data_IF_170325427019
#
_entry.id   IF_170325427019
#
_cell.length_a   1.000
_cell.length_b   1.000
_cell.length_c   1.000
_cell.angle_alpha   90.00
_cell.angle_beta   90.00
_cell.angle_gamma   90.00
#
_symmetry.space_group_name_H-M   'P 1'
#
loop_
_entity.id
_entity.type
_entity.pdbx_description
1 polymer ?
#
# COMPACT_ATOMS: atom_id res chain seq x y z
N UNK A 1 -22.33 -2.00 -2.58
CA UNK A 1 -22.47 -0.51 -1.61
C UNK A 1 -21.46 -0.77 -0.50
N UNK A 2 -21.80 -1.70 0.52
CA UNK A 2 -21.13 -1.84 1.82
C UNK A 2 -19.88 -1.90 1.74
N UNK A 3 -19.66 -2.83 1.02
CA UNK A 3 -17.86 -3.62 0.54
C UNK A 3 -17.06 -2.44 -0.14
N UNK A 4 -17.41 -1.28 -0.41
CA UNK A 4 -16.70 -0.37 -1.32
C UNK A 4 -16.22 0.75 -0.20
N UNK A 5 -17.71 1.39 0.51
CA UNK A 5 -17.60 1.95 2.46
C UNK A 5 -16.35 1.91 3.00
N UNK A 6 -16.49 0.24 3.10
CA UNK A 6 -15.62 -0.50 4.14
C UNK A 6 -14.08 -0.17 3.34
N UNK A 7 -14.10 -0.18 1.99
CA UNK A 7 -12.88 -0.40 1.34
C UNK A 7 -12.31 0.78 1.37
N UNK A 8 -12.90 1.84 1.18
CA UNK A 8 -12.52 3.19 1.27
C UNK A 8 -12.28 3.73 2.77
N UNK A 9 -13.16 3.56 3.66
CA UNK A 9 -13.00 4.20 4.69
C UNK A 9 -11.62 3.45 5.29
N UNK A 10 -11.21 2.38 5.47
CA UNK A 10 -10.00 1.40 5.50
C UNK A 10 -8.56 1.93 5.30
N UNK A 11 -8.66 2.60 3.92
CA UNK A 11 -7.89 3.25 2.75
C UNK A 11 -7.36 4.92 3.56
N UNK A 12 -8.60 5.58 3.81
CA UNK A 12 -8.77 7.03 3.99
C UNK A 12 -8.46 6.84 5.87
N UNK A 13 -8.95 6.19 6.18
CA UNK A 13 -8.07 6.33 7.81
C UNK A 13 -7.03 5.52 8.15
N UNK A 14 -6.68 4.62 7.47
CA UNK A 14 -5.57 3.19 8.14
C UNK A 14 -3.99 4.12 7.54
N UNK A 15 -4.03 4.17 5.64
CA UNK A 15 -3.16 4.56 5.29
C UNK A 15 -2.74 5.85 5.47
N UNK A 16 -3.31 6.85 5.93
CA UNK A 16 -2.57 8.07 6.51
C UNK A 16 -1.62 7.90 7.88
N UNK A 17 -1.97 7.16 8.14
CA UNK A 17 -0.84 7.06 9.68
C UNK A 17 0.49 6.24 8.92
N UNK A 18 1.10 5.36 8.04
CA UNK A 18 1.96 5.28 7.24
C UNK A 18 2.27 6.59 6.81
N UNK A 19 1.79 7.36 6.46
CA UNK A 19 2.18 8.48 5.64
C UNK A 19 2.72 9.36 7.16
N UNK A 20 2.06 9.34 7.54
CA UNK A 20 2.55 10.34 9.12
C UNK A 20 4.00 9.86 9.83
N UNK A 21 3.85 8.90 9.60
CA UNK A 21 5.11 8.06 10.00
C UNK A 21 6.42 8.19 9.15
N UNK A 22 6.02 8.72 8.16
CA UNK A 22 7.20 8.70 6.96
C UNK A 22 7.48 10.63 6.84
N UNK A 23 6.41 11.12 7.53
CA UNK A 23 6.71 12.50 7.89
C UNK A 23 7.59 12.57 9.31
N UNK A 24 7.39 12.00 10.27
CA UNK A 24 8.03 11.53 11.16
C UNK A 24 9.79 11.16 11.10
N UNK A 25 9.92 10.48 10.02
CA UNK A 25 11.29 9.64 9.65
C UNK A 25 11.93 10.70 8.83
N UNK A 26 10.95 11.52 8.27
CA UNK A 26 11.61 12.66 7.34
C UNK A 26 12.09 11.92 6.38
N UNK A 27 11.27 11.16 6.06
CA UNK A 27 11.13 10.06 4.51
C UNK A 27 10.55 10.71 3.81
N UNK A 28 9.21 11.72 3.65
CA UNK A 28 8.44 12.41 3.05
C UNK A 28 8.34 13.70 3.83
N UNK A 29 8.16 14.63 2.38
CA UNK A 29 7.58 16.05 3.21
C UNK A 29 6.79 16.67 2.06
N UNK A 30 5.73 17.45 2.41
CA UNK A 30 4.49 18.05 2.26
C UNK A 30 5.27 19.72 1.90
N UNK A 31 4.96 20.25 0.76
CA UNK A 31 4.79 21.56 0.97
C UNK A 31 4.61 22.86 1.68
N UNK A 32 4.58 23.84 2.63
CA UNK A 32 4.26 24.65 3.78
C UNK A 32 2.93 24.82 2.69
N UNK A 33 1.64 24.53 4.01
CA UNK A 33 0.71 25.53 3.60
C UNK A 33 -0.53 24.59 2.97
N UNK A 34 0.15 23.48 2.68
CA UNK A 34 -0.83 22.20 2.07
C UNK A 34 -1.15 21.15 2.93
N UNK A 35 -1.46 21.99 4.70
CA UNK A 35 -2.09 21.30 5.54
C UNK A 35 -3.26 21.85 6.12
N UNK A 36 -4.10 20.59 6.11
CA UNK A 36 -5.48 21.12 6.79
C UNK A 36 -6.79 19.72 7.00
N UNK A 37 -6.02 18.74 7.75
CA UNK A 37 -6.92 17.11 7.71
C UNK A 37 -6.86 16.79 8.85
N UNK A 38 -5.85 15.99 8.87
CA UNK A 38 -5.52 14.99 9.77
C UNK A 38 -4.24 14.69 10.06
N UNK A 39 -4.04 14.19 11.63
CA UNK A 39 -2.91 14.14 12.53
C UNK A 39 -2.77 15.79 12.79
N UNK A 40 -3.12 16.86 13.40
CA UNK A 40 -2.60 17.76 14.04
C UNK A 40 -2.13 18.62 12.81
N UNK A 41 -2.83 18.58 11.57
CA UNK A 41 -2.30 19.20 10.12
C UNK A 41 -1.45 18.82 9.71
N UNK A 42 -0.48 17.76 10.08
CA UNK A 42 0.44 17.38 9.29
C UNK A 42 0.35 16.66 7.91
N UNK A 43 -1.15 16.34 7.63
CA UNK A 43 -1.45 15.23 6.26
C UNK A 43 -2.20 16.31 5.58
N UNK A 44 -2.47 16.30 4.34
CA UNK A 44 -2.87 17.24 3.58
C UNK A 44 -4.47 16.37 3.30
N UNK A 45 -5.50 17.43 3.19
CA UNK A 45 -6.80 16.84 3.17
C UNK A 45 -7.26 15.75 1.82
N UNK A 46 -6.38 16.02 0.41
CA UNK A 46 -6.55 14.82 -0.41
C UNK A 46 -5.77 13.42 -0.29
N UNK A 47 -5.14 13.54 0.77
CA UNK A 47 -4.10 11.95 1.15
C UNK A 47 -4.69 11.25 1.40
N UNK A 48 -5.96 11.18 2.36
CA UNK A 48 -6.79 10.40 2.60
C UNK A 48 -8.13 9.99 1.46
N UNK A 49 -8.50 10.68 0.47
CA UNK A 49 -8.99 10.45 -0.52
C UNK A 49 -8.34 9.71 -1.82
N UNK A 50 -7.23 10.12 -2.00
CA UNK A 50 -5.98 9.32 -2.40
C UNK A 50 -5.85 7.44 -2.02
N UNK A 51 -5.53 7.33 -0.69
CA UNK A 51 -5.44 6.33 -0.03
C UNK A 51 -6.98 5.26 -0.02
N UNK A 52 -7.74 6.24 0.33
CA UNK A 52 -8.90 5.02 -0.08
C UNK A 52 -9.62 4.71 -1.21
N UNK A 53 -8.81 6.05 -2.64
CA UNK A 53 -9.14 5.27 -3.79
C UNK A 53 -8.33 3.86 -4.43
N UNK A 54 -7.30 4.15 -3.98
CA UNK A 54 -6.24 3.18 -3.93
C UNK A 54 -6.44 1.92 -3.38
N UNK A 55 -6.78 1.50 -2.07
CA UNK A 55 -8.01 0.87 -1.36
C UNK A 55 -8.73 0.20 -2.03
N UNK A 56 -10.02 0.57 -2.59
CA UNK A 56 -11.37 0.60 -4.00
C UNK A 56 -10.63 -0.16 -4.59
N UNK A 57 -9.55 0.29 -5.85
CA UNK A 57 -8.92 -0.24 -6.81
C UNK A 57 -8.45 -1.45 -6.58
N UNK A 58 -7.61 -1.72 -5.37
CA UNK A 58 -7.22 -3.09 -5.08
C UNK A 58 -7.61 -3.69 -4.56
N UNK A 59 -8.82 -3.97 -3.35
CA UNK A 59 -9.86 -4.61 -2.97
C UNK A 59 -10.74 -4.61 -4.07
N UNK A 60 -10.81 -4.20 -4.98
CA UNK A 60 -11.81 -4.62 -5.80
C UNK A 60 -11.26 -5.82 -7.49
N UNK A 61 -9.75 -5.01 -7.42
CA UNK A 61 -9.27 -5.87 -8.46
C UNK A 61 -8.96 -7.02 -8.47
N UNK A 62 -8.66 -7.65 -7.20
CA UNK A 62 -9.08 -9.04 -6.90
C UNK A 62 -10.00 -9.84 -7.08
N UNK A 63 -11.13 -9.73 -6.52
CA UNK A 63 -12.17 -10.30 -6.96
C UNK A 63 -12.44 -10.47 -8.29
N UNK A 64 -12.33 -9.12 -9.01
CA UNK A 64 -12.82 -8.69 -10.14
C UNK A 64 -12.51 -10.51 -11.11
N UNK A 65 -10.71 -10.23 -10.67
CA UNK A 65 -9.69 -10.98 -11.56
C UNK A 65 -10.49 -12.91 -11.18
N UNK A 66 -10.94 -13.15 -9.97
CA UNK A 66 -11.74 -14.26 -9.97
C UNK A 66 -12.66 -14.63 -10.38
N UNK A 67 -13.39 -13.54 -10.95
CA UNK A 67 -14.30 -13.82 -11.95
C UNK A 67 -14.31 -13.97 -13.29
N UNK A 68 -13.27 -12.85 -13.83
CA UNK A 68 -12.85 -13.25 -15.12
C UNK A 68 -12.17 -14.25 -15.65
N UNK A 69 -10.89 -14.86 -14.87
CA UNK A 69 -10.05 -15.60 -14.83
C UNK A 69 -10.26 -17.66 -14.32
N UNK A 70 -11.54 -17.69 -13.59
CA UNK A 70 -11.39 -18.42 -12.59
C UNK A 70 -11.13 -18.21 -11.52
N UNK A 71 -11.63 -18.59 -10.49
CA UNK A 71 -11.65 -18.26 -9.14
C UNK A 71 -10.38 -19.83 -8.86
N UNK A 72 -9.32 -19.81 -7.54
CA UNK A 72 -8.81 -20.30 -6.54
C UNK A 72 -9.06 -20.47 -5.51
N UNK A 73 -9.02 -21.01 -4.89
CA UNK A 73 -8.91 -21.55 -3.63
C UNK A 73 -7.75 -21.63 -2.88
N UNK A 74 -7.91 -20.49 -1.56
CA UNK A 74 -6.67 -19.73 -0.93
C UNK A 74 -6.88 -19.96 0.56
N UNK A 75 -5.46 -19.70 1.40
CA UNK A 75 -5.69 -19.30 2.88
C UNK A 75 -6.47 -18.59 3.58
N UNK A 76 -6.93 -17.17 2.84
CA UNK A 76 -7.46 -16.10 3.45
C UNK A 76 -9.21 -16.33 3.13
N UNK A 77 -9.52 -17.25 1.98
CA UNK A 77 -10.53 -17.71 1.54
C UNK A 77 -11.44 -18.69 2.19
N UNK A 78 -10.49 -19.11 3.25
CA UNK A 78 -10.81 -20.38 4.65
C UNK A 78 -11.10 -19.23 6.29
N UNK A 79 -10.66 -18.58 6.31
CA UNK A 79 -10.55 -17.73 7.54
C UNK A 79 -10.41 -16.34 7.66
N UNK A 80 -11.52 -15.14 8.02
CA UNK A 80 -11.25 -13.87 8.11
C UNK A 80 -10.24 -13.03 8.64
N UNK A 81 -9.75 -13.98 9.56
CA UNK A 81 -8.49 -13.50 10.52
C UNK A 81 -7.36 -13.39 9.59
N UNK A 82 -7.47 -14.02 8.54
CA UNK A 82 -5.92 -13.73 7.55
C UNK A 82 -6.13 -12.36 7.13
N UNK A 83 -6.76 -12.28 5.92
CA UNK A 83 -7.19 -11.12 5.40
C UNK A 83 -6.76 -9.81 6.52
N UNK A 84 -7.58 -9.47 7.85
CA UNK A 84 -7.18 -8.88 8.82
C UNK A 84 -5.44 -8.55 9.57
N UNK A 85 -5.05 -9.71 8.86
CA UNK A 85 -3.52 -9.64 9.35
C UNK A 85 -2.77 -9.46 8.46
N UNK A 86 -3.07 -9.92 6.83
CA UNK A 86 -2.76 -8.83 5.96
C UNK A 86 -2.34 -7.44 6.23
N UNK A 87 -3.84 -7.09 6.38
CA UNK A 87 -3.56 -5.00 6.76
C UNK A 87 -2.99 -4.68 7.34
N UNK A 88 -2.69 -5.57 8.69
CA UNK A 88 -2.05 -4.91 9.91
C UNK A 88 -0.26 -5.00 9.64
N UNK A 89 -0.21 -6.26 8.69
CA UNK A 89 1.23 -6.47 7.80
C UNK A 89 1.26 -4.87 7.07
N UNK A 90 0.15 -5.09 6.06
CA UNK A 90 0.98 -3.95 5.70
C UNK A 90 1.05 -2.20 5.96
N UNK A 91 0.39 -2.47 6.91
CA UNK A 91 0.08 -1.17 7.99
C UNK A 91 1.98 -1.12 8.72
N UNK A 92 2.39 -2.59 9.33
CA UNK A 92 3.18 -2.36 9.86
C UNK A 92 4.92 -1.66 9.21
N UNK A 93 4.79 -2.65 7.83
CA UNK A 93 6.03 -2.43 6.84
C UNK A 93 5.66 -1.11 6.19
N UNK A 94 4.28 -0.41 6.10
CA UNK A 94 4.40 0.87 5.52
C UNK A 94 4.96 2.11 6.65
N UNK A 95 4.40 1.88 7.88
CA UNK A 95 5.49 2.49 9.16
C UNK A 95 7.20 2.28 8.94
N UNK A 96 7.27 0.95 9.39
CA UNK A 96 8.79 1.15 9.60
C UNK A 96 9.59 0.92 8.24
N UNK A 97 9.05 1.17 7.07
CA UNK A 97 10.04 1.31 5.96
C UNK A 97 10.49 2.90 6.03
N UNK A 98 10.17 3.89 6.89
CA UNK A 98 10.75 4.82 6.85
C UNK A 98 11.94 4.56 7.65
N UNK A 99 11.99 3.86 8.52
CA UNK A 99 13.13 3.57 9.11
C UNK A 99 13.70 2.58 9.91
N UNK A 100 13.43 1.88 7.95
CA UNK A 100 13.96 0.79 7.67
C UNK A 100 16.24 1.02 7.74
N UNK A 101 16.98 -0.15 8.16
CA UNK A 101 18.53 0.31 7.68
C UNK A 101 18.77 0.13 6.34
N UNK A 102 19.83 0.72 5.64
CA UNK A 102 19.96 0.88 4.27
C UNK A 102 19.18 1.02 3.54
N UNK A 103 18.49 2.09 3.68
CA UNK A 103 17.62 2.54 2.42
C UNK A 103 17.90 3.76 1.44
N UNK A 104 19.26 4.06 1.32
CA UNK A 104 19.90 4.62 0.23
C UNK A 104 20.60 3.60 -0.73
N UNK A 105 20.52 1.85 -0.24
CA UNK A 105 21.27 0.86 -1.07
C UNK A 105 20.17 -0.18 -1.24
N UNK A 106 19.99 -1.46 -1.47
CA UNK A 106 19.19 -2.17 -1.76
C UNK A 106 18.79 -3.26 -0.59
N UNK A 107 19.06 -2.51 1.28
CA UNK A 107 18.95 -3.38 2.06
C UNK A 107 16.98 -3.16 2.34
N UNK A 108 16.40 -1.86 2.79
CA UNK A 108 15.00 -2.03 2.13
C UNK A 108 14.42 -2.79 1.78
N UNK A 109 14.77 -2.49 -0.02
CA UNK A 109 14.47 -2.94 -1.17
C UNK A 109 13.86 -4.89 -0.48
N UNK A 110 15.48 -5.47 -0.56
CA UNK A 110 15.50 -6.76 0.17
C UNK A 110 14.79 -7.21 1.09
N UNK A 111 14.63 -6.01 2.07
CA UNK A 111 13.66 -6.74 3.25
C UNK A 111 12.22 -6.79 2.93
N UNK A 112 11.37 -5.60 2.42
CA UNK A 112 10.34 -5.39 1.69
C UNK A 112 9.81 -6.55 0.76
N UNK A 113 10.84 -6.72 -0.10
CA UNK A 113 10.81 -7.73 -0.90
C UNK A 113 10.58 -9.66 -0.26
N UNK A 114 11.42 -9.33 0.40
CA UNK A 114 11.18 -10.80 0.95
C UNK A 114 9.47 -10.76 1.83
N UNK A 115 9.32 -9.46 2.68
CA UNK A 115 8.42 -9.50 3.48
C UNK A 115 7.12 -9.67 2.66
N UNK A 116 6.90 -9.35 1.45
CA UNK A 116 5.85 -9.68 0.47
C UNK A 116 5.50 -10.52 -0.56
N UNK A 117 6.85 -11.52 -0.67
CA UNK A 117 6.90 -12.43 -1.08
C UNK A 117 5.95 -13.75 0.10
N UNK A 118 6.88 -13.02 1.39
CA UNK A 118 6.17 -14.23 2.52
C UNK A 118 4.73 -13.96 2.68
N UNK A 119 4.26 -13.09 2.39
CA UNK A 119 2.72 -12.51 2.83
C UNK A 119 1.78 -13.07 1.40
N UNK A 120 2.74 -13.15 0.39
CA UNK A 120 1.66 -13.26 -0.57
C UNK A 120 1.83 -14.75 -0.58
N UNK A 121 3.01 -15.34 -0.07
CA UNK A 121 2.81 -17.19 -0.14
C UNK A 121 1.66 -17.44 1.04
N UNK A 122 1.71 -16.57 2.12
CA UNK A 122 0.64 -17.21 3.33
C UNK A 122 -0.13 -17.01 3.34
N UNK A 123 -0.74 -15.78 2.47
CA UNK A 123 -1.95 -15.19 2.45
C UNK A 123 -3.01 -15.64 0.93
N UNK A 124 -2.44 -15.42 0.06
CA UNK A 124 -2.88 -16.03 -1.35
C UNK A 124 -2.38 -17.14 -1.66
N UNK A 125 -1.22 -17.06 -2.31
CA UNK A 125 -0.95 -18.17 -2.54
C UNK A 125 -0.90 -18.56 -4.61
N UNK A 126 -1.33 -17.75 -5.29
CA UNK A 126 -1.81 -17.52 -6.65
C UNK A 126 -1.07 -16.39 -7.43
N UNK A 127 -1.36 -17.13 -8.79
CA UNK A 127 -0.25 -16.06 -9.97
C UNK A 127 -1.15 -14.93 -9.98
N UNK A 128 -2.52 -15.04 -10.04
CA UNK A 128 -3.46 -13.76 -9.82
C UNK A 128 -3.12 -12.92 -9.18
N UNK A 129 -3.42 -13.16 -7.44
CA UNK A 129 -2.58 -12.53 -7.10
C UNK A 129 -1.35 -11.68 -7.04
N UNK A 130 -0.21 -12.82 -7.25
CA UNK A 130 0.86 -12.65 -7.70
C UNK A 130 1.47 -11.21 -8.45
N UNK A 131 -0.02 -11.78 -9.78
CA UNK A 131 -0.14 -10.77 -10.83
C UNK A 131 -0.42 -8.87 -10.98
N UNK A 132 -1.10 -9.34 -10.48
CA UNK A 132 -2.27 -7.75 -9.66
C UNK A 132 -1.68 -7.03 -8.70
N UNK A 133 -0.87 -7.51 -7.63
CA UNK A 133 0.18 -7.07 -6.72
C UNK A 133 1.38 -6.97 -7.51
N UNK A 134 1.95 -7.10 -8.44
CA UNK A 134 3.12 -6.23 -9.36
C UNK A 134 2.25 -4.92 -10.36
N UNK A 135 1.15 -5.34 -10.51
CA UNK A 135 -0.21 -4.17 -11.10
C UNK A 135 -0.01 -2.83 -10.09
N UNK A 136 -0.22 -3.57 -9.38
CA UNK A 136 -0.06 -2.36 -7.93
C UNK A 136 0.64 -1.53 -7.61
N UNK A 137 2.20 -2.54 -7.68
CA UNK A 137 3.74 -1.79 -7.25
C UNK A 137 3.75 -1.20 -8.28
N UNK A 138 3.71 -1.30 -9.70
CA UNK A 138 4.31 -0.33 -10.84
C UNK A 138 3.14 0.51 -11.02
N UNK A 139 1.97 1.09 -10.77
CA UNK A 139 0.86 2.02 -10.91
C UNK A 139 0.83 2.32 -9.50
N UNK A 140 1.24 2.10 -8.78
CA UNK A 140 1.00 3.17 -7.24
C UNK A 140 2.61 3.67 -7.36
N UNK A 141 3.66 3.43 -7.87
CA UNK A 141 5.22 3.86 -7.72
C UNK A 141 5.21 5.24 -8.78
N UNK A 142 4.48 4.60 -10.07
CA UNK A 142 4.65 5.84 -11.09
C UNK A 142 3.49 7.06 -10.56
N UNK A 143 2.31 6.67 -9.93
CA UNK A 143 1.82 7.79 -9.34
C UNK A 143 2.49 8.41 -8.30
N UNK A 144 3.16 8.05 -7.92
CA UNK A 144 3.94 8.97 -6.64
C UNK A 144 5.50 9.72 -7.60
N UNK A 145 5.81 8.69 -8.39
CA UNK A 145 6.92 9.95 -9.37
C UNK A 145 6.33 11.06 -9.84
N UNK A 146 5.57 10.51 -10.80
CA UNK A 146 4.49 11.97 -10.96
C UNK A 146 3.82 12.63 -10.13
N UNK A 147 3.41 12.32 -8.57
CA UNK A 147 2.99 13.45 -8.20
C UNK A 147 4.46 14.50 -7.24
N UNK A 148 5.38 13.83 -7.09
CA UNK A 148 6.87 14.30 -7.13
C UNK A 148 7.74 14.87 -7.96
N UNK A 149 6.83 14.61 -9.41
CA UNK A 149 7.86 15.67 -10.69
C UNK A 149 6.77 16.63 -10.53
N UNK A 150 5.61 16.76 -9.87
CA UNK A 150 4.64 17.95 -9.93
C UNK A 150 4.64 18.76 -8.61
N UNK A 151 5.61 17.98 -7.51
CA UNK A 151 6.04 18.74 -6.95
C UNK A 151 4.97 18.72 -6.03
N UNK A 152 3.86 17.87 -5.93
CA UNK A 152 2.85 17.70 -4.49
C UNK A 152 3.48 17.43 -3.19
N UNK A 153 4.29 16.43 -3.22
CA UNK A 153 5.32 16.33 -2.40
C UNK A 153 6.81 15.96 -2.16
N UNK A 154 7.43 15.52 -1.57
CA UNK A 154 8.90 15.39 -2.02
C UNK A 154 9.69 13.69 -1.09
N UNK A 155 10.43 12.98 -1.78
CA UNK A 155 10.94 11.88 -1.01
C UNK A 155 12.70 12.79 -0.13
N UNK A 156 13.00 12.88 0.52
CA UNK A 156 14.13 13.28 1.02
C UNK A 156 14.99 12.48 0.98
N UNK A 157 16.55 12.88 0.66
CA UNK A 157 17.70 12.80 0.40
C UNK A 157 18.37 11.77 1.58
N UNK A 158 18.72 10.58 1.25
CA UNK A 158 19.69 9.81 0.57
C UNK A 158 18.48 8.67 -0.06
N UNK A 159 17.10 9.22 0.45
CA UNK A 159 16.26 8.24 0.22
C UNK A 159 15.25 8.18 -1.34
N UNK A 160 15.44 9.40 -2.19
CA UNK A 160 14.89 9.69 -3.31
C UNK A 160 15.55 8.95 -4.20
N UNK A 161 15.84 7.78 -4.38
CA UNK A 161 16.84 7.53 -5.42
C UNK A 161 16.65 6.69 -6.52
N UNK A 162 14.83 6.53 -6.63
CA UNK A 162 14.34 6.15 -7.34
C UNK A 162 13.08 7.02 -8.27
N UNK A 163 13.51 7.54 -9.72
CA UNK A 163 13.29 8.91 -10.03
C UNK A 163 12.19 9.94 -9.01
N UNK A 164 13.13 9.76 -7.95
CA UNK A 164 13.09 11.11 -6.94
C UNK A 164 12.07 10.17 -5.99
N UNK A 165 11.88 8.67 -5.95
CA UNK A 165 10.94 8.01 -4.84
C UNK A 165 11.70 7.31 -3.92
N UNK A 166 11.34 6.44 -3.21
CA UNK A 166 12.04 5.84 -1.98
C UNK A 166 12.27 4.31 -3.29
N UNK A 167 13.42 3.54 -3.71
CA UNK A 167 13.71 2.78 -3.88
C UNK A 167 13.03 1.17 -3.59
N UNK A 168 12.74 1.42 -2.18
CA UNK A 168 11.85 -0.03 -1.41
C UNK A 168 10.52 0.61 -1.64
N UNK A 169 10.03 1.50 -2.30
CA UNK A 169 8.84 1.74 -2.75
C UNK A 169 7.47 0.56 -3.24
N UNK A 170 8.57 0.28 -4.35
CA UNK A 170 7.64 -0.93 -5.51
C UNK A 170 7.10 -1.70 -4.39
N UNK A 171 7.99 -2.47 -3.45
CA UNK A 171 7.82 -3.60 -2.37
C UNK A 171 6.89 -3.21 -1.57
N UNK A 172 6.46 -2.50 -0.74
CA UNK A 172 5.74 -1.78 -0.43
C UNK A 172 4.34 -1.56 -0.97
N UNK A 173 3.95 -1.22 -1.91
CA UNK A 173 3.24 -1.26 -2.68
C UNK A 173 2.40 -2.93 -3.61
N UNK A 174 3.51 -3.39 -3.40
CA UNK A 174 3.15 -5.47 -3.95
C UNK A 174 2.68 -5.73 -2.56
N UNK A 175 3.47 -5.57 -1.23
CA UNK A 175 2.59 -6.02 -0.06
C UNK A 175 0.94 -5.26 -0.37
N UNK A 176 1.17 -4.30 -0.56
CA UNK A 176 -0.51 -3.66 -0.15
C UNK A 176 -1.55 -4.47 -0.93
N UNK A 177 -0.72 -4.77 -2.63
CA UNK A 177 -2.02 -5.23 -3.08
C UNK A 177 -2.08 -6.51 -3.56
N UNK A 178 -1.14 -7.35 -2.28
CA UNK A 178 -1.56 -8.50 -1.58
C UNK A 178 -2.57 -8.65 -0.49
N UNK A 179 -2.22 -7.68 0.26
CA UNK A 179 -2.98 -7.49 1.47
C UNK A 179 -4.64 -7.22 1.28
N UNK A 180 -4.77 -5.72 0.78
CA UNK A 180 -6.17 -5.39 0.49
C UNK A 180 -6.59 -6.05 -0.40
N UNK A 181 -5.86 -6.62 -2.06
CA UNK A 181 -6.30 -7.71 -2.65
C UNK A 181 -7.46 -8.63 -1.62
N UNK A 182 -6.74 -9.46 -0.85
CA UNK A 182 -7.44 -10.14 0.11
C UNK A 182 -8.38 -9.91 0.68
N UNK A 183 -8.30 -8.73 1.42
CA UNK A 183 -9.30 -7.84 2.11
C UNK A 183 -10.42 -7.65 1.29
N UNK A 184 -10.65 -8.07 -0.51
CA UNK A 184 -11.39 -7.81 -1.56
C UNK A 184 -11.80 -8.83 -1.42
N UNK A 185 -11.35 -9.67 -1.27
CA UNK A 185 -12.17 -11.30 -1.44
C UNK A 185 -12.84 -11.56 -0.56
N UNK A 186 -12.36 -11.51 0.74
CA UNK A 186 -13.00 -11.58 2.50
C UNK A 186 -14.77 -10.59 2.08
N UNK A 187 -14.49 -9.23 1.60
CA UNK A 187 -15.45 -8.05 1.45
C UNK A 187 -16.62 -8.99 0.82
N UNK A 188 -16.38 -9.39 0.08
CA UNK A 188 -17.28 -9.88 -1.33
C UNK A 188 -18.14 -10.75 -0.72
N UNK A 189 -17.61 -12.36 0.21
CA UNK A 189 -18.04 -13.49 0.74
C UNK A 189 -19.17 -12.87 1.67
N UNK A 190 -19.10 -11.39 2.31
CA UNK A 190 -19.89 -11.24 3.13
C UNK A 190 -20.58 -10.23 3.10
#
# INVERSE_FOLDING_TARGET
MKRLIILFALGALLAPVGDYFHLLSQTTQYPEGAYAFLFFDAIPWWVPLMFGSASLLMGLSIPASDVFLGKVTRPVDTKPLWAWAGVFNFLFFYIVSGYLPGQEGLGAVVILALAGLVLWWALDHTWQGFLLALVSAFLGTITEVTLVYLKVFSYLPPKNTLFGVAKWLPCLYFIAGVTVGNLGRLLRKN
#
